data_IF_586457159396
#
_entry.id   IF_586457159396
#
_cell.length_a   1.000
_cell.length_b   1.000
_cell.length_c   1.000
_cell.angle_alpha   90.00
_cell.angle_beta   90.00
_cell.angle_gamma   90.00
#
_symmetry.space_group_name_H-M   'P 1'
#
loop_
_entity.id
_entity.type
_entity.pdbx_description
1 polymer ?
#
# COMPACT_ATOMS: atom_id res chain seq x y z
N UNK A 1 -10.61 2.30 15.95
CA UNK A 1 -11.78 0.87 15.96
C UNK A 1 -13.14 1.65 16.27
N UNK A 2 -13.71 2.03 17.77
CA UNK A 2 -14.62 2.40 18.06
C UNK A 2 -15.59 3.57 16.94
N UNK A 3 -14.75 4.93 16.55
CA UNK A 3 -15.54 5.34 15.18
C UNK A 3 -16.05 4.56 14.03
N UNK A 4 -15.26 3.47 13.50
CA UNK A 4 -15.51 2.69 12.56
C UNK A 4 -16.22 1.63 12.82
N UNK A 5 -16.56 0.93 14.08
CA UNK A 5 -17.88 0.67 14.58
C UNK A 5 -19.32 1.22 14.39
N UNK A 6 -19.40 2.45 14.98
CA UNK A 6 -19.92 3.55 15.08
C UNK A 6 -20.61 4.11 13.40
N UNK A 7 -19.93 4.22 12.29
CA UNK A 7 -19.53 4.69 11.35
C UNK A 7 -20.42 3.74 10.87
N UNK A 8 -20.21 2.14 10.62
CA UNK A 8 -20.60 1.07 10.35
C UNK A 8 -21.91 1.00 10.29
N UNK A 9 -22.30 0.99 11.78
CA UNK A 9 -23.62 0.88 12.09
C UNK A 9 -24.74 1.92 11.61
N UNK A 10 -24.11 3.40 11.63
CA UNK A 10 -24.70 4.54 10.91
C UNK A 10 -25.26 4.05 9.22
N UNK A 11 -24.36 3.67 8.26
CA UNK A 11 -24.30 3.38 7.34
C UNK A 11 -25.50 2.31 6.99
N UNK A 12 -25.54 0.73 7.95
CA UNK A 12 -26.20 0.09 7.47
C UNK A 12 -27.73 0.31 8.16
N UNK A 13 -27.99 1.89 8.95
CA UNK A 13 -29.49 2.20 9.26
C UNK A 13 -29.81 3.04 8.63
N UNK A 14 -29.17 3.59 7.29
CA UNK A 14 -29.14 4.65 6.31
C UNK A 14 -29.98 5.96 6.72
N UNK A 15 -30.11 6.29 8.14
CA UNK A 15 -30.80 7.48 8.58
C UNK A 15 -29.87 7.87 10.06
N UNK A 16 -29.75 8.83 10.38
CA UNK A 16 -29.42 9.55 11.71
C UNK A 16 -30.28 10.29 12.55
N UNK A 17 -30.76 9.22 13.46
CA UNK A 17 -31.84 9.43 13.91
C UNK A 17 -30.99 9.57 15.42
N UNK A 18 -31.45 10.48 16.68
CA UNK A 18 -31.01 10.33 18.08
C UNK A 18 -30.95 8.89 18.73
N UNK A 19 -32.16 7.75 18.34
CA UNK A 19 -32.38 6.59 19.17
C UNK A 19 -31.13 5.89 18.44
N UNK A 20 -31.07 5.84 17.07
CA UNK A 20 -29.84 5.18 16.17
C UNK A 20 -28.89 5.75 16.73
N UNK A 21 -27.89 6.77 16.55
CA UNK A 21 -26.87 7.29 17.06
C UNK A 21 -26.96 6.87 18.69
N UNK A 22 -27.76 6.55 19.62
CA UNK A 22 -27.45 6.47 20.98
C UNK A 22 -27.19 4.73 21.06
N UNK A 23 -27.65 3.94 20.27
CA UNK A 23 -27.61 2.42 20.22
C UNK A 23 -26.42 2.17 19.84
N UNK A 24 -26.25 2.98 18.51
CA UNK A 24 -24.82 3.37 17.51
C UNK A 24 -23.63 2.86 18.45
N UNK A 25 -23.45 4.18 19.83
CA UNK A 25 -22.54 4.42 20.59
C UNK A 25 -22.11 2.96 21.38
N UNK A 26 -23.49 2.74 21.87
CA UNK A 26 -23.64 1.34 23.02
C UNK A 26 -23.30 0.21 22.10
N UNK A 27 -23.21 0.02 21.31
CA UNK A 27 -22.89 -1.54 19.95
C UNK A 27 -21.69 -1.07 20.06
N UNK A 28 -20.87 -0.23 19.34
CA UNK A 28 -19.61 0.29 19.42
C UNK A 28 -19.04 -0.17 20.62
N UNK A 29 -19.16 0.60 21.74
CA UNK A 29 -18.47 0.31 23.06
C UNK A 29 -18.36 -1.45 23.01
N UNK A 30 -19.64 -1.66 23.12
CA UNK A 30 -19.80 -3.09 22.91
C UNK A 30 -18.49 -3.92 22.51
N UNK A 31 -18.69 -3.85 21.02
CA UNK A 31 -17.87 -4.33 19.86
C UNK A 31 -16.64 -4.17 20.49
N UNK A 32 -16.10 -2.64 20.74
CA UNK A 32 -14.95 -2.52 20.70
C UNK A 32 -14.30 -3.49 22.08
N UNK A 33 -14.72 -3.33 23.32
CA UNK A 33 -14.89 -4.05 24.44
C UNK A 33 -14.47 -5.67 24.29
N UNK A 34 -15.20 -5.97 23.15
CA UNK A 34 -15.44 -7.75 22.62
C UNK A 34 -13.72 -7.86 22.13
N UNK A 35 -13.61 -6.83 21.05
CA UNK A 35 -12.03 -7.00 20.33
C UNK A 35 -11.20 -6.75 21.42
N UNK A 36 -10.97 -5.77 22.39
CA UNK A 36 -10.29 -5.67 23.27
C UNK A 36 -9.79 -7.25 23.57
N UNK A 37 -10.79 -7.34 24.65
CA UNK A 37 -10.73 -9.04 25.38
C UNK A 37 -10.21 -10.13 24.58
N UNK A 38 -10.76 -10.35 23.69
CA UNK A 38 -10.81 -11.68 22.75
C UNK A 38 -9.84 -11.61 21.73
N UNK A 39 -9.44 -10.23 20.94
CA UNK A 39 -8.60 -10.60 20.00
C UNK A 39 -6.95 -9.76 19.99
N UNK A 40 -6.92 -9.59 21.49
CA UNK A 40 -5.62 -8.98 22.08
C UNK A 40 -5.40 -7.45 21.38
N UNK A 41 -6.53 -6.78 20.97
CA UNK A 41 -6.80 -5.32 20.76
C UNK A 41 -6.23 -4.40 21.53
N UNK A 42 -5.15 -3.69 21.19
CA UNK A 42 -4.84 -2.68 22.48
C UNK A 42 -4.85 -1.10 21.58
N UNK A 43 -5.46 0.37 22.69
CA UNK A 43 -4.80 1.34 22.10
C UNK A 43 -3.55 1.98 22.18
N UNK A 44 -2.88 1.10 22.31
CA UNK A 44 -1.60 1.47 21.59
C UNK A 44 -1.23 0.84 20.35
N UNK A 45 -1.46 -0.11 19.95
CA UNK A 45 -1.91 -0.42 18.61
C UNK A 45 -2.62 0.48 17.47
N UNK A 46 -3.69 0.82 18.20
CA UNK A 46 -4.77 1.83 17.40
C UNK A 46 -4.11 3.25 17.18
N UNK A 47 -3.30 3.72 17.88
CA UNK A 47 -2.76 4.94 17.91
C UNK A 47 -1.47 4.78 17.19
N UNK A 48 -0.77 3.39 17.27
CA UNK A 48 0.52 3.34 15.99
C UNK A 48 -0.14 3.00 14.51
N UNK A 49 -1.31 2.62 14.49
CA UNK A 49 -1.95 2.79 12.67
C UNK A 49 -2.40 4.41 12.64
N UNK A 50 -3.06 4.69 13.36
CA UNK A 50 -3.01 6.40 13.43
C UNK A 50 -2.01 6.80 13.02
N UNK A 51 -0.62 6.59 13.23
CA UNK A 51 0.56 7.24 12.47
C UNK A 51 0.85 6.80 11.52
N UNK A 52 0.42 5.73 10.95
CA UNK A 52 1.29 5.12 10.09
C UNK A 52 0.42 5.70 8.68
N UNK A 53 -0.79 6.09 9.05
CA UNK A 53 -1.92 6.44 8.34
C UNK A 53 -1.26 7.36 7.29
N UNK A 54 -1.06 8.85 7.76
CA UNK A 54 -0.62 9.59 6.76
C UNK A 54 0.63 8.99 5.67
N UNK A 55 1.41 7.98 6.18
CA UNK A 55 2.56 7.91 5.47
C UNK A 55 1.97 7.07 4.42
N UNK A 56 0.56 5.93 4.48
CA UNK A 56 -0.04 5.48 4.03
C UNK A 56 -0.81 5.70 2.58
N UNK A 57 -1.25 7.25 2.99
CA UNK A 57 -1.60 7.93 2.22
C UNK A 57 -1.07 8.46 0.81
N UNK A 58 0.38 8.80 1.53
CA UNK A 58 1.46 9.12 0.53
C UNK A 58 1.70 8.27 0.15
N UNK A 59 2.03 7.47 0.19
CA UNK A 59 2.44 6.10 -0.45
C UNK A 59 1.25 5.84 -1.46
N UNK A 60 -0.06 5.68 -1.23
CA UNK A 60 -1.27 5.56 -2.30
C UNK A 60 -0.93 6.33 -3.40
N UNK A 61 -0.49 7.82 -3.07
CA UNK A 61 -0.69 9.15 -3.81
C UNK A 61 0.18 8.76 -5.22
N UNK A 62 1.06 8.41 -4.16
CA UNK A 62 2.88 8.52 -5.20
C UNK A 62 2.41 6.95 -5.76
N UNK A 63 2.13 5.97 -5.48
CA UNK A 63 1.56 4.49 -6.74
C UNK A 63 0.84 5.03 -7.59
N UNK A 64 -0.61 5.74 -7.04
CA UNK A 64 -1.64 6.03 -8.41
C UNK A 64 -0.44 7.17 -9.60
N UNK A 65 0.31 7.95 -9.18
CA UNK A 65 0.66 8.84 -9.82
C UNK A 65 1.47 7.88 -10.73
N UNK A 66 2.68 7.20 -10.07
CA UNK A 66 3.35 6.24 -10.94
C UNK A 66 2.87 5.51 -11.85
N UNK A 67 1.90 4.93 -11.68
CA UNK A 67 0.79 3.88 -12.58
C UNK A 67 0.38 4.70 -13.54
N UNK A 68 -0.16 6.05 -13.65
CA UNK A 68 -0.82 6.93 -14.56
C UNK A 68 0.92 7.36 -15.03
N UNK A 69 1.62 7.31 -15.02
CA UNK A 69 2.95 8.16 -15.48
C UNK A 69 3.44 6.71 -16.67
N UNK A 70 3.89 6.15 -15.89
CA UNK A 70 4.37 4.50 -16.54
C UNK A 70 3.02 4.16 -17.70
N UNK A 71 2.30 4.30 -17.12
CA UNK A 71 1.03 3.71 -18.80
C UNK A 71 1.30 4.90 -19.75
N UNK A 72 1.43 6.17 -19.33
CA UNK A 72 1.78 6.96 -20.67
C UNK A 72 3.36 6.70 -21.13
N UNK A 73 4.47 6.13 -20.60
CA UNK A 73 5.63 5.89 -21.21
C UNK A 73 5.36 4.37 -21.43
N UNK A 74 4.87 3.57 -21.20
CA UNK A 74 5.08 2.33 -22.08
C UNK A 74 3.84 3.00 -23.37
N UNK A 75 2.62 3.06 -23.41
CA UNK A 75 1.87 3.60 -24.58
C UNK A 75 2.87 4.25 -25.80
N UNK A 76 3.64 5.30 -25.00
CA UNK A 76 4.66 5.59 -25.93
C UNK A 76 5.35 4.91 -26.84
N UNK A 77 6.45 4.49 -25.70
CA UNK A 77 7.10 3.49 -26.07
C UNK A 77 6.57 2.29 -27.33
N UNK A 78 5.27 1.81 -26.96
CA UNK A 78 4.98 0.78 -28.21
C UNK A 78 3.94 1.67 -29.43
N UNK A 79 3.78 2.96 -29.42
CA UNK A 79 3.44 3.75 -30.64
C UNK A 79 4.58 4.22 -31.07
N UNK A 80 5.85 4.45 -30.59
CA UNK A 80 6.81 4.80 -31.30
C UNK A 80 8.26 3.92 -31.91
N UNK A 81 8.52 3.45 -30.80
CA UNK A 81 9.14 1.85 -30.66
C UNK A 81 9.46 0.77 -30.99
N UNK A 82 8.75 0.20 -31.84
CA UNK A 82 8.14 -0.66 -32.35
C UNK A 82 9.11 -2.32 -32.62
N UNK A 83 10.09 -1.45 -32.65
CA UNK A 83 11.22 -2.44 -32.99
C UNK A 83 12.95 -2.79 -32.29
N UNK A 84 12.82 -1.73 -31.23
CA UNK A 84 13.83 -1.30 -30.50
C UNK A 84 13.28 -1.78 -28.55
N UNK A 85 13.01 -2.79 -28.52
CA UNK A 85 12.16 -2.83 -26.48
C UNK A 85 13.66 -4.06 -26.50
N UNK A 86 14.17 -3.80 -25.46
CA UNK A 86 15.70 -4.36 -24.81
C UNK A 86 14.95 -5.05 -23.04
N UNK A 87 13.95 -6.09 -23.02
CA UNK A 87 13.63 -6.65 -22.01
C UNK A 87 15.04 -6.85 -21.03
N UNK A 88 15.03 -6.73 -20.09
CA UNK A 88 15.86 -6.78 -18.95
C UNK A 88 15.19 -7.65 -17.74
N UNK A 89 15.97 -8.50 -17.03
CA UNK A 89 15.82 -8.97 -15.35
C UNK A 89 17.32 -8.20 -14.44
N UNK A 90 16.39 -7.54 -13.48
CA UNK A 90 17.20 -6.43 -12.89
C UNK A 90 17.36 -7.14 -11.43
N UNK A 91 18.39 -7.77 -10.74
CA UNK A 91 18.35 -7.56 -9.14
C UNK A 91 18.46 -6.08 -8.57
N UNK A 92 17.43 -5.89 -8.02
CA UNK A 92 16.58 -4.60 -6.67
C UNK A 92 17.08 -4.97 -5.26
N UNK A 93 18.33 -4.49 -5.45
CA UNK A 93 18.63 -4.84 -3.77
C UNK A 93 17.43 -3.96 -2.93
N UNK A 94 17.09 -4.08 -1.21
CA UNK A 94 16.09 -3.77 -0.76
C UNK A 94 16.44 -3.69 0.66
N UNK A 95 16.44 -2.92 1.27
CA UNK A 95 17.22 -2.63 3.33
C UNK A 95 15.89 -2.84 3.98
N UNK A 96 14.58 -2.86 3.22
CA UNK A 96 12.88 -3.34 4.15
C UNK A 96 13.24 -4.71 5.14
N UNK A 97 13.23 -4.12 6.16
CA UNK A 97 12.93 -5.32 7.29
C UNK A 97 12.15 -5.90 7.74
N UNK A 98 10.79 -6.11 6.98
CA UNK A 98 9.30 -6.39 7.17
C UNK A 98 9.15 -7.44 5.99
N UNK A 99 8.73 -7.96 6.19
CA UNK A 99 7.77 -9.02 4.83
C UNK A 99 7.14 -8.19 4.17
N UNK A 100 6.02 -7.56 5.52
CA UNK A 100 4.93 -6.67 4.68
C UNK A 100 5.83 -5.74 3.52
N UNK A 101 6.71 -5.21 4.29
CA UNK A 101 6.94 -3.72 3.05
C UNK A 101 7.88 -4.48 1.78
N UNK A 102 8.37 -5.45 1.99
CA UNK A 102 8.95 -6.12 0.96
C UNK A 102 7.85 -6.77 -0.39
N UNK A 103 6.54 -7.13 0.26
CA UNK A 103 5.45 -7.52 -0.42
C UNK A 103 4.98 -6.31 -1.28
N UNK A 104 4.85 -5.02 -0.28
CA UNK A 104 4.21 -4.14 -0.82
C UNK A 104 5.14 -3.44 -2.40
N UNK A 105 6.22 -3.38 -1.97
CA UNK A 105 7.28 -2.76 -3.18
C UNK A 105 7.20 -3.69 -3.95
N UNK A 106 7.02 -5.10 -3.59
CA UNK A 106 6.91 -6.19 -5.29
C UNK A 106 5.68 -5.71 -5.51
N UNK A 107 4.43 -5.56 -5.23
CA UNK A 107 3.49 -5.52 -5.67
C UNK A 107 3.19 -4.27 -6.90
N UNK A 108 3.96 -2.78 -5.78
CA UNK A 108 3.90 -1.31 -5.95
C UNK A 108 4.83 -1.73 -7.53
N UNK A 109 6.21 -2.43 -7.78
CA UNK A 109 6.59 -2.50 -9.11
C UNK A 109 5.87 -3.69 -10.21
N UNK A 110 4.62 -4.33 -9.54
CA UNK A 110 3.61 -5.30 -10.79
C UNK A 110 3.16 -4.26 -11.07
N UNK A 111 2.54 -3.24 -10.46
CA UNK A 111 1.02 -2.63 -10.23
C UNK A 111 1.78 -1.25 -11.63
N UNK A 112 3.27 -1.01 -11.71
CA UNK A 112 3.65 0.25 -12.63
C UNK A 112 3.55 -0.80 -14.01
N UNK A 113 3.33 -0.17 -15.21
CA UNK A 113 3.30 -1.04 -16.21
C UNK A 113 4.54 -0.96 -16.67
N UNK A 114 4.71 -2.35 -17.46
CA UNK A 114 6.65 -2.53 -17.96
C UNK A 114 6.90 -3.00 -17.28
N UNK A 115 6.52 -3.26 -15.68
CA UNK A 115 7.90 -4.14 -14.54
C UNK A 115 7.29 -5.63 -14.24
N UNK A 116 7.79 -6.35 -13.74
CA UNK A 116 6.71 -7.16 -13.03
C UNK A 116 7.86 -8.04 -11.73
N UNK A 117 7.59 -8.24 -10.91
CA UNK A 117 8.21 -8.79 -10.24
C UNK A 117 8.20 -10.32 -9.77
N UNK A 118 9.55 -11.08 -10.31
CA UNK A 118 9.61 -12.54 -10.82
C UNK A 118 9.53 -13.41 -9.63
N UNK A 119 10.47 -12.83 -8.88
CA UNK A 119 10.79 -13.34 -7.29
C UNK A 119 10.84 -12.74 -5.83
N UNK A 120 11.17 -12.65 -5.22
CA UNK A 120 11.71 -11.99 -4.17
C UNK A 120 11.99 -13.14 -2.45
N UNK A 121 13.23 -12.47 -2.25
CA UNK A 121 13.80 -13.05 -1.22
C UNK A 121 13.96 -11.90 0.02
N UNK A 122 14.82 -12.57 1.06
CA UNK A 122 15.06 -11.30 1.95
C UNK A 122 15.37 -10.46 1.93
N UNK A 123 16.28 -9.92 0.92
CA UNK A 123 17.13 -8.76 0.80
C UNK A 123 17.19 -8.04 -0.67
N UNK A 124 16.85 -9.17 -1.88
CA UNK A 124 16.48 -9.04 -3.10
C UNK A 124 15.62 -9.19 -3.63
N UNK A 125 14.90 -8.63 -4.80
CA UNK A 125 13.67 -8.62 -6.05
C UNK A 125 14.53 -8.70 -7.37
N UNK A 126 14.01 -9.71 -8.05
CA UNK A 126 13.97 -9.93 -9.48
C UNK A 126 13.19 -9.57 -9.82
N UNK A 127 13.26 -8.62 -11.03
CA UNK A 127 12.16 -7.50 -11.80
C UNK A 127 12.51 -8.23 -12.80
N UNK A 128 11.54 -8.40 -13.62
CA UNK A 128 11.60 -8.11 -15.16
C UNK A 128 10.98 -7.17 -15.96
N UNK A 129 11.82 -6.07 -16.67
CA UNK A 129 11.67 -4.59 -17.17
C UNK A 129 11.22 -5.17 -18.52
N UNK A 130 10.49 -4.44 -19.43
CA UNK A 130 9.50 -4.54 -20.53
C UNK A 130 10.82 -3.69 -21.36
N UNK A 131 11.54 -2.86 -20.92
CA UNK A 131 12.82 -2.01 -21.43
C UNK A 131 13.55 -2.02 -20.18
N UNK A 132 14.67 -1.78 -20.88
CA UNK A 132 16.40 -1.23 -20.12
C UNK A 132 16.20 -0.14 -19.05
N UNK A 133 15.91 0.98 -19.62
CA UNK A 133 14.94 2.34 -19.12
C UNK A 133 14.16 2.42 -18.34
N UNK A 134 13.10 1.19 -18.17
CA UNK A 134 12.46 1.04 -16.90
C UNK A 134 13.16 0.70 -15.65
N UNK A 135 14.17 0.17 -15.72
CA UNK A 135 14.99 -0.87 -14.57
C UNK A 135 15.86 0.50 -13.75
N UNK A 136 15.72 1.63 -14.42
CA UNK A 136 16.73 2.96 -13.84
C UNK A 136 15.85 3.50 -12.68
N UNK A 137 16.41 3.31 -11.48
CA UNK A 137 16.24 4.24 -10.51
C UNK A 137 15.16 3.52 -9.51
N UNK A 138 15.02 2.15 -9.75
CA UNK A 138 13.86 1.03 -9.09
C UNK A 138 14.27 1.50 -7.51
N UNK A 139 16.17 1.26 -7.21
CA UNK A 139 16.39 0.82 -6.11
C UNK A 139 16.18 2.26 -5.10
N UNK A 140 16.60 3.27 -5.86
CA UNK A 140 15.96 4.88 -4.86
C UNK A 140 14.85 5.12 -4.80
N UNK A 141 13.82 4.42 -5.52
CA UNK A 141 12.51 4.81 -5.92
C UNK A 141 11.70 5.41 -4.25
N UNK A 142 10.97 6.13 -4.49
CA UNK A 142 10.12 7.17 -3.66
C UNK A 142 9.28 5.99 -2.65
N UNK A 143 9.02 4.60 -3.25
CA UNK A 143 7.88 3.95 -3.26
C UNK A 143 9.38 3.34 -1.66
N UNK A 144 10.92 3.01 -2.30
CA UNK A 144 11.43 2.41 -0.35
C UNK A 144 11.13 2.97 0.45
N UNK A 145 11.79 4.66 0.01
CA UNK A 145 12.31 5.58 1.22
C UNK A 145 10.64 6.20 2.23
N UNK A 146 9.73 5.65 1.30
CA UNK A 146 8.42 5.78 1.97
C UNK A 146 7.84 4.11 2.86
N UNK A 147 8.31 3.44 2.18
CA UNK A 147 8.16 2.16 3.09
C UNK A 147 8.96 1.92 3.87
N UNK A 148 10.16 2.42 4.17
CA UNK A 148 11.17 2.99 5.10
C UNK A 148 11.04 3.43 6.78
N UNK A 149 10.32 4.45 6.03
CA UNK A 149 9.68 5.80 6.90
C UNK A 149 8.14 5.21 7.47
N UNK A 150 7.84 4.34 7.08
CA UNK A 150 6.49 3.15 7.35
C UNK A 150 6.87 2.22 8.55
N UNK A 151 8.12 1.67 8.29
CA UNK A 151 8.61 0.82 8.99
C UNK A 151 8.88 1.39 10.59
N UNK A 152 10.07 2.20 10.72
CA UNK A 152 10.25 3.48 11.71
C UNK A 152 8.90 4.04 12.29
N UNK A 153 7.58 3.80 12.40
CA UNK A 153 6.89 4.67 13.07
C UNK A 153 5.89 3.59 13.28
#
# INVERSE_FOLDING_TARGET
MLLLFFSVWVIFNGRLTLEIALFGVVIAIAMFAFVCKFMGYSLQKERRFYKKLPVFCQYAYHLIKEIISANFAVCHMILTRKEQIEPVLVHVHTNLKTETCRMLLANSITLTPGTITVSMTDTDLLVHCLDKSLSEGIEDSVFVRLLQKFEEV
#
